data_IF_804729582117
#
_entry.id   IF_804729582117
#
_cell.length_a   1.000
_cell.length_b   1.000
_cell.length_c   1.000
_cell.angle_alpha   90.00
_cell.angle_beta   90.00
_cell.angle_gamma   90.00
#
_symmetry.space_group_name_H-M   'P 1'
#
loop_
_entity.id
_entity.type
_entity.pdbx_description
1 polymer ?
#
# COMPACT_ATOMS: atom_id res chain seq x y z
N UNK A 1 16.96 -1.55 -42.83
CA UNK A 1 17.05 -0.71 -42.05
C UNK A 1 16.00 -1.27 -40.77
N UNK A 2 16.67 -2.04 -39.41
CA UNK A 2 16.45 -2.34 -38.41
C UNK A 2 16.58 -1.39 -37.23
N UNK A 3 15.55 -1.28 -36.65
CA UNK A 3 15.07 -0.14 -35.60
C UNK A 3 15.54 -0.29 -34.52
N UNK A 4 15.95 0.60 -34.18
CA UNK A 4 16.69 1.28 -32.30
C UNK A 4 15.58 0.63 -31.28
N UNK A 5 16.90 -0.49 -30.20
CA UNK A 5 15.69 -0.82 -29.37
C UNK A 5 15.46 0.52 -28.02
N UNK A 6 13.86 0.57 -28.30
CA UNK A 6 13.55 1.45 -27.37
C UNK A 6 13.62 1.38 -25.78
N UNK A 7 14.37 2.04 -25.58
CA UNK A 7 14.76 2.18 -23.75
C UNK A 7 13.29 2.86 -23.03
N UNK A 8 12.24 1.68 -22.64
CA UNK A 8 11.74 2.90 -21.73
C UNK A 8 12.11 3.56 -19.93
N UNK A 9 11.74 4.31 -19.94
CA UNK A 9 12.62 5.28 -18.91
C UNK A 9 11.64 4.45 -18.16
N UNK A 10 11.53 4.30 -16.80
CA UNK A 10 11.08 4.15 -15.35
C UNK A 10 10.83 5.63 -14.88
N UNK A 11 10.09 6.84 -14.81
CA UNK A 11 10.63 7.36 -14.17
C UNK A 11 9.73 7.11 -12.65
N UNK A 12 10.53 7.27 -11.67
CA UNK A 12 10.28 7.61 -10.51
C UNK A 12 9.14 8.85 -9.83
N UNK A 13 7.86 8.11 -10.00
CA UNK A 13 7.25 9.20 -9.58
C UNK A 13 6.41 9.15 -7.87
N UNK A 14 6.22 10.21 -7.51
CA UNK A 14 5.33 10.86 -6.33
C UNK A 14 4.21 10.53 -6.21
N UNK A 15 3.28 10.09 -5.45
CA UNK A 15 1.84 10.19 -5.77
C UNK A 15 1.38 10.09 -4.10
N UNK A 16 0.22 11.25 -4.50
CA UNK A 16 -0.15 11.17 -2.69
C UNK A 16 -1.69 10.74 -2.78
N UNK A 17 -2.31 9.73 -1.84
CA UNK A 17 -3.50 9.44 -2.16
C UNK A 17 -4.00 9.59 -0.70
N UNK A 18 -5.29 9.61 -0.66
CA UNK A 18 -6.48 10.07 0.62
C UNK A 18 -7.09 8.60 0.39
N UNK A 19 -6.73 8.00 1.77
CA UNK A 19 -8.05 7.29 2.50
C UNK A 19 -8.87 7.66 3.07
N UNK A 20 -10.23 8.10 3.26
CA UNK A 20 -10.71 8.76 3.47
C UNK A 20 -12.47 7.36 3.78
N UNK A 21 -12.70 7.14 4.90
CA UNK A 21 -13.60 6.36 5.40
C UNK A 21 -14.85 6.99 5.32
N UNK A 22 -15.83 6.78 4.31
CA UNK A 22 -17.17 7.57 4.63
C UNK A 22 -18.31 6.73 5.06
N UNK A 23 -18.49 6.97 6.74
CA UNK A 23 -19.99 6.59 7.45
C UNK A 23 -21.01 7.62 7.23
N UNK A 24 -22.42 6.28 7.11
CA UNK A 24 -23.42 7.29 7.11
C UNK A 24 -23.97 7.98 8.02
N UNK A 25 -22.90 7.90 9.49
CA UNK A 25 -23.62 8.52 10.66
C UNK A 25 -22.50 9.99 10.69
N UNK A 26 -23.01 10.62 11.43
CA UNK A 26 -22.08 12.07 11.41
C UNK A 26 -21.29 12.32 13.25
N UNK A 27 -21.66 11.06 13.44
CA UNK A 27 -21.20 10.67 15.35
C UNK A 27 -20.31 10.19 15.39
N UNK A 28 -19.95 8.95 14.27
CA UNK A 28 -18.83 7.98 14.88
C UNK A 28 -17.05 9.23 14.92
N UNK A 29 -16.49 8.82 15.66
CA UNK A 29 -15.30 8.88 15.91
C UNK A 29 -14.35 7.64 15.02
N UNK A 30 -14.32 7.82 13.34
CA UNK A 30 -13.71 6.64 13.12
C UNK A 30 -12.11 7.09 13.19
N UNK A 31 -11.22 6.03 13.91
CA UNK A 31 -10.08 6.43 13.41
C UNK A 31 -8.96 5.18 12.76
N UNK A 32 -7.91 5.63 11.75
CA UNK A 32 -7.20 5.02 11.70
C UNK A 32 -5.81 4.95 12.04
N UNK A 33 -5.59 3.93 12.95
CA UNK A 33 -4.86 3.61 13.99
C UNK A 33 -3.31 3.12 13.60
N UNK A 34 -3.25 2.04 12.44
CA UNK A 34 -2.54 1.55 12.14
C UNK A 34 -2.39 0.61 10.86
N UNK A 35 -1.38 0.71 10.43
CA UNK A 35 -0.98 0.31 8.91
C UNK A 35 -0.25 -1.46 8.93
N UNK A 36 -0.97 -2.34 7.89
CA UNK A 36 -0.36 -3.21 8.27
C UNK A 36 0.30 -3.86 6.96
N UNK A 37 1.61 -3.81 6.77
CA UNK A 37 2.03 -4.24 5.50
C UNK A 37 2.10 -5.89 5.60
N UNK A 38 1.95 -6.67 4.51
CA UNK A 38 2.01 -8.20 4.93
C UNK A 38 4.43 -8.38 4.90
N UNK A 39 4.21 -8.39 6.15
CA UNK A 39 5.58 -8.32 6.45
C UNK A 39 6.03 -9.75 6.64
N UNK A 40 6.89 -10.94 6.04
CA UNK A 40 7.38 -11.62 6.21
C UNK A 40 8.81 -11.31 7.21
N UNK A 41 8.44 -11.87 8.26
CA UNK A 41 9.73 -11.41 9.57
C UNK A 41 10.77 -10.58 9.59
N UNK A 42 10.51 -9.05 9.07
CA UNK A 42 11.40 -7.98 9.03
C UNK A 42 11.20 -7.61 10.34
N UNK A 43 12.73 -7.49 10.52
CA UNK A 43 13.19 -7.05 11.97
C UNK A 43 13.26 -5.30 11.41
N UNK A 44 12.26 -4.67 11.49
CA UNK A 44 12.37 -3.08 11.36
C UNK A 44 13.13 -2.27 12.72
N UNK A 45 14.06 -1.57 11.78
CA UNK A 45 15.38 -0.59 13.25
C UNK A 45 13.57 0.54 13.47
N UNK A 46 13.04 0.33 14.42
CA UNK A 46 12.17 1.46 15.01
C UNK A 46 12.96 2.84 15.47
N UNK A 47 13.82 3.49 14.38
CA UNK A 47 14.30 4.41 14.71
C UNK A 47 13.40 6.12 14.83
N UNK A 48 12.47 5.81 14.19
CA UNK A 48 11.61 6.61 14.46
C UNK A 48 10.69 6.76 15.23
N UNK A 49 10.54 5.64 15.90
CA UNK A 49 9.50 5.72 16.83
C UNK A 49 7.77 5.35 16.22
N UNK A 50 7.95 5.24 15.06
CA UNK A 50 6.37 5.06 14.26
C UNK A 50 6.03 3.19 14.02
N UNK A 51 7.08 2.32 14.41
CA UNK A 51 6.31 0.97 14.35
C UNK A 51 6.38 0.62 15.72
N UNK A 52 5.37 -0.70 15.66
CA UNK A 52 4.38 -0.99 16.96
C UNK A 52 4.85 -2.43 16.29
N UNK A 53 5.90 -3.75 17.03
CA UNK A 53 6.26 -4.42 16.74
C UNK A 53 4.85 -5.91 17.07
N UNK A 54 3.60 -5.49 17.43
CA UNK A 54 2.23 -6.28 17.03
C UNK A 54 1.11 -5.68 16.04
N UNK A 55 1.36 -4.16 16.11
CA UNK A 55 0.62 -3.36 15.25
C UNK A 55 0.60 -2.93 13.94
N UNK A 56 2.01 -3.08 13.33
CA UNK A 56 3.29 -2.64 12.64
C UNK A 56 2.79 -0.76 12.78
N UNK A 57 2.51 -0.03 11.43
CA UNK A 57 3.36 1.19 11.26
C UNK A 57 2.10 2.25 11.66
N UNK A 58 2.37 3.22 12.46
CA UNK A 58 1.28 3.69 13.64
C UNK A 58 0.95 5.11 12.41
N UNK A 59 -0.26 5.54 12.58
CA UNK A 59 -0.58 6.42 11.88
C UNK A 59 -0.68 8.05 12.08
N UNK A 60 0.87 8.45 11.71
CA UNK A 60 1.04 9.65 11.85
C UNK A 60 0.35 11.06 12.43
N UNK A 61 -0.51 11.30 11.43
CA UNK A 61 -1.85 12.43 10.66
C UNK A 61 -2.56 11.91 9.87
N UNK A 62 -4.30 12.57 10.39
CA UNK A 62 -4.96 12.63 9.52
C UNK A 62 -5.12 14.21 9.12
N UNK A 63 -4.05 15.37 9.05
CA UNK A 63 -3.86 16.24 7.82
C UNK A 63 -3.70 15.95 6.85
N UNK A 64 -4.31 16.04 5.37
CA UNK A 64 -3.77 15.88 4.32
C UNK A 64 -2.27 16.65 4.20
N UNK A 65 -2.20 17.47 4.43
CA UNK A 65 -0.87 18.39 4.39
C UNK A 65 0.16 17.43 4.91
N UNK A 66 0.20 16.18 5.66
CA UNK A 66 1.22 15.55 6.23
C UNK A 66 1.09 13.85 6.15
N UNK A 67 -0.05 13.52 5.16
CA UNK A 67 0.02 12.38 4.92
C UNK A 67 1.26 11.87 4.16
N UNK A 68 2.41 12.93 3.87
CA UNK A 68 4.15 11.77 4.09
C UNK A 68 4.64 11.27 4.77
N UNK A 69 3.87 11.88 5.87
CA UNK A 69 4.50 11.47 7.18
C UNK A 69 4.13 9.50 7.54
N UNK A 70 3.13 9.40 6.66
CA UNK A 70 2.16 8.26 7.16
C UNK A 70 2.76 7.38 6.35
N UNK A 71 2.80 5.71 6.31
CA UNK A 71 3.16 4.66 5.82
C UNK A 71 1.80 4.45 4.97
N UNK A 72 2.18 4.10 3.80
CA UNK A 72 3.49 3.57 2.84
C UNK A 72 3.98 5.14 2.62
N UNK A 73 4.85 5.26 2.41
CA UNK A 73 5.89 6.19 1.75
C UNK A 73 6.05 6.23 -0.22
N UNK A 74 6.42 4.89 -0.04
CA UNK A 74 6.67 4.28 -1.44
C UNK A 74 5.30 3.14 -1.89
N UNK A 75 4.97 3.30 -3.07
CA UNK A 75 4.10 2.40 -3.14
C UNK A 75 4.83 1.12 -4.90
N UNK A 76 4.80 -0.20 -4.91
CA UNK A 76 4.54 -1.17 -5.96
C UNK A 76 3.40 -1.67 -6.46
N UNK A 77 3.63 -2.45 -7.73
CA UNK A 77 2.30 -3.35 -8.14
C UNK A 77 2.24 -4.32 -7.39
N UNK A 78 0.61 -4.26 -6.74
CA UNK A 78 0.37 -5.58 -5.67
C UNK A 78 0.93 -5.41 -4.47
N UNK A 79 1.37 -4.56 -4.27
CA UNK A 79 1.35 -4.37 -2.43
C UNK A 79 0.46 -3.94 -1.76
N UNK A 80 0.11 -4.39 -0.73
CA UNK A 80 -1.04 -4.16 0.08
C UNK A 80 -0.51 -4.35 1.20
N UNK A 81 -1.77 -3.80 2.00
CA UNK A 81 -1.46 -3.42 3.22
C UNK A 81 -2.47 -3.34 4.16
N UNK A 82 -3.07 -3.57 5.44
CA UNK A 82 -4.30 -3.41 5.83
C UNK A 82 -4.29 -2.67 6.94
N UNK A 83 -5.69 -1.71 7.18
CA UNK A 83 -5.65 -1.06 8.13
C UNK A 83 -6.60 -1.66 9.37
N UNK A 84 -5.89 -1.04 10.56
CA UNK A 84 -6.80 -1.62 11.47
C UNK A 84 -7.76 -0.16 12.06
N UNK A 85 -9.06 -0.09 12.20
CA UNK A 85 -9.93 0.74 12.00
C UNK A 85 -10.69 0.87 13.58
N UNK A 86 -10.78 2.04 14.37
CA UNK A 86 -11.26 1.78 15.34
C UNK A 86 -12.11 2.99 15.31
N UNK A 87 -13.67 3.04 16.22
CA UNK A 87 -14.75 3.66 16.72
C UNK A 87 -15.84 3.05 15.56
N UNK A 88 -15.97 2.21 14.62
CA UNK A 88 -17.07 1.77 13.26
C UNK A 88 -16.66 0.09 13.18
N UNK A 89 -17.98 -0.21 13.00
CA UNK A 89 -18.11 -1.37 12.22
C UNK A 89 -17.34 -1.49 10.94
N UNK A 90 -16.45 -2.02 11.02
CA UNK A 90 -15.99 -1.79 9.04
C UNK A 90 -17.16 -2.58 8.16
N UNK A 91 -17.86 -3.11 8.35
CA UNK A 91 -18.59 -3.94 7.54
C UNK A 91 -19.56 -2.12 7.38
N UNK A 92 -19.91 -1.33 7.94
CA UNK A 92 -20.80 0.03 7.67
C UNK A 92 -19.59 0.92 6.62
N UNK A 93 -18.62 0.46 6.43
CA UNK A 93 -17.55 1.47 5.92
C UNK A 93 -17.74 0.89 3.91
N UNK A 94 -17.83 2.38 3.49
CA UNK A 94 -17.77 1.80 1.87
C UNK A 94 -16.54 2.99 1.37
N UNK A 95 -16.19 2.08 0.55
CA UNK A 95 -14.91 2.66 -0.36
C UNK A 95 -14.73 2.83 -1.72
N UNK A 96 -14.74 4.00 -2.52
CA UNK A 96 -14.17 3.75 -4.23
C UNK A 96 -12.57 3.86 -4.00
N UNK A 97 -12.78 3.33 -5.55
CA UNK A 97 -11.33 3.30 -5.76
C UNK A 97 -10.76 4.47 -5.94
N UNK A 98 -9.62 4.71 -5.90
CA UNK A 98 -8.60 5.83 -6.26
C UNK A 98 -7.94 5.70 -7.35
N UNK A 99 -7.42 6.40 -8.47
CA UNK A 99 -6.73 6.73 -9.38
C UNK A 99 -5.85 7.68 -9.57
N UNK A 100 -4.68 7.64 -9.80
CA UNK A 100 -4.00 8.93 -9.35
C UNK A 100 -2.33 8.30 -10.50
N UNK A 101 -2.24 9.09 -11.21
CA UNK A 101 -1.06 8.99 -12.00
C UNK A 101 -0.80 7.81 -12.23
N UNK A 102 -1.65 6.83 -12.77
CA UNK A 102 -1.36 4.96 -13.25
C UNK A 102 -1.24 4.53 -11.70
N UNK A 103 -1.44 4.96 -10.58
CA UNK A 103 -1.39 4.23 -9.68
C UNK A 103 -3.06 3.98 -8.80
N UNK A 104 -3.46 3.05 -8.71
CA UNK A 104 -4.57 2.89 -8.12
C UNK A 104 -4.71 2.30 -6.92
N UNK A 105 -5.58 2.57 -5.96
CA UNK A 105 -5.45 2.13 -4.82
C UNK A 105 -7.08 1.47 -4.94
N UNK A 106 -7.34 0.25 -4.12
CA UNK A 106 -8.66 -0.38 -4.41
C UNK A 106 -8.62 -1.22 -2.79
N UNK A 107 -9.55 -0.88 -2.25
CA UNK A 107 -9.63 -0.71 -0.56
C UNK A 107 -10.74 -2.61 -0.99
N UNK A 108 -10.22 -3.67 -0.03
CA UNK A 108 -10.91 -4.60 0.08
C UNK A 108 -11.51 -5.32 1.40
N UNK A 109 -12.62 -5.72 1.83
CA UNK A 109 -12.56 -6.68 2.79
C UNK A 109 -12.04 -8.14 3.07
N UNK A 110 -11.23 -8.76 3.81
CA UNK A 110 -10.07 -9.98 3.69
C UNK A 110 -10.48 -10.01 4.97
N UNK A 111 -10.48 -11.51 5.29
CA UNK A 111 -9.40 -12.15 6.50
C UNK A 111 -8.74 -12.05 6.74
N UNK A 112 -8.67 -11.49 8.12
CA UNK A 112 -6.83 -12.03 8.55
C UNK A 112 -6.39 -12.97 8.89
N UNK A 113 -5.75 -13.46 7.90
CA UNK A 113 -5.04 -14.80 8.25
C UNK A 113 -3.63 -14.91 7.99
N UNK A 114 -2.54 -16.07 8.53
CA UNK A 114 -1.35 -15.85 8.34
C UNK A 114 -0.49 -15.08 9.70
N UNK A 115 0.40 -14.14 9.54
CA UNK A 115 1.02 -13.46 10.92
C UNK A 115 0.64 -12.41 11.48
N UNK A 116 -1.20 -12.57 11.82
CA UNK A 116 -1.46 -11.71 12.68
C UNK A 116 -1.62 -11.91 13.85
N UNK A 117 -1.56 -10.80 14.95
CA UNK A 117 -1.76 -11.28 15.84
C UNK A 117 -2.56 -12.23 16.56
N UNK A 118 -2.50 -12.68 17.29
CA UNK A 118 -3.60 -13.71 17.94
C UNK A 118 -5.07 -13.30 18.47
N UNK A 119 -5.18 -11.84 18.86
CA UNK A 119 -6.00 -11.24 19.03
C UNK A 119 -6.79 -10.60 17.92
N UNK A 120 -6.39 -10.54 16.84
CA UNK A 120 -6.94 -10.47 14.93
C UNK A 120 -7.19 -11.23 14.67
N UNK A 121 -6.77 -12.95 14.20
CA UNK A 121 -6.94 -13.66 13.76
C UNK A 121 -8.27 -14.27 13.03
N UNK A 122 -8.29 -14.70 12.24
CA UNK A 122 -9.77 -14.84 11.76
C UNK A 122 -10.79 -13.57 11.91
N UNK A 123 -10.36 -12.38 12.30
CA UNK A 123 -11.17 -11.26 12.19
C UNK A 123 -11.53 -10.78 10.49
N UNK A 124 -12.34 -9.98 10.30
CA UNK A 124 -12.18 -9.41 8.86
C UNK A 124 -11.69 -7.73 8.98
N UNK A 125 -10.95 -7.35 8.23
CA UNK A 125 -9.75 -6.51 8.13
C UNK A 125 -10.31 -5.81 6.76
N UNK A 126 -9.52 -4.14 6.54
CA UNK A 126 -9.51 -3.40 5.69
C UNK A 126 -8.48 -3.63 5.10
N UNK A 127 -8.31 -4.16 3.83
CA UNK A 127 -7.12 -4.42 2.09
C UNK A 127 -7.12 -3.25 1.78
N UNK A 128 -6.04 -2.29 1.71
CA UNK A 128 -6.02 -1.35 0.73
C UNK A 128 -4.52 -2.20 -0.39
N UNK A 129 -5.08 -2.30 -2.01
CA UNK A 129 -4.37 -3.08 -2.58
C UNK A 129 -3.60 -1.65 -3.33
N UNK A 130 -2.65 -1.84 -4.02
CA UNK A 130 -1.71 -0.86 -4.82
C UNK A 130 -1.87 -1.83 -6.79
N UNK A 131 -2.24 -0.96 -7.50
CA UNK A 131 -2.12 -1.27 -8.86
C UNK A 131 -1.44 -0.50 -9.74
N UNK A 132 -0.25 -0.49 -9.91
CA UNK A 132 0.04 0.58 -10.87
C UNK A 132 1.29 0.22 -11.83
N UNK A 133 2.20 0.81 -12.29
CA UNK A 133 3.11 0.27 -13.31
C UNK A 133 3.73 -0.84 -12.49
N UNK A 134 4.21 -1.81 -13.46
CA UNK A 134 5.19 -2.67 -12.69
C UNK A 134 7.07 -2.63 -13.79
N UNK A 135 7.61 -2.62 -13.64
CA UNK A 135 8.91 -2.96 -14.19
C UNK A 135 8.99 -4.17 -14.85
N UNK A 136 8.57 -4.30 -16.65
CA UNK A 136 9.10 -5.62 -17.19
C UNK A 136 10.75 -5.70 -16.91
N UNK A 137 10.89 -7.32 -17.00
CA UNK A 137 11.85 -7.41 -17.32
C UNK A 137 12.61 -6.32 -18.46
N UNK A 138 13.72 -6.51 -18.31
CA UNK A 138 14.87 -5.94 -19.55
C UNK A 138 14.92 -7.24 -20.18
N UNK A 139 14.58 -7.42 -21.64
CA UNK A 139 14.76 -8.18 -22.50
C UNK A 139 16.18 -7.56 -23.33
N UNK A 140 17.52 -7.97 -22.74
CA UNK A 140 18.56 -7.48 -23.06
C UNK A 140 18.84 -8.39 -24.33
N UNK A 141 18.73 -7.71 -25.82
CA UNK A 141 19.16 -8.35 -26.67
C UNK A 141 20.48 -9.05 -26.72
N UNK A 142 21.00 -10.25 -26.91
CA UNK A 142 21.86 -11.18 -27.00
C UNK A 142 22.66 -10.96 -28.16
N UNK A 143 23.73 -9.64 -27.83
CA UNK A 143 24.87 -9.69 -28.87
C UNK A 143 25.52 -11.11 -29.60
N UNK A 144 24.77 -11.23 -30.84
CA UNK A 144 25.21 -12.47 -31.39
C UNK A 144 26.54 -11.90 -32.02
N UNK A 145 28.12 -12.35 -31.46
CA UNK A 145 29.26 -11.73 -32.11
C UNK A 145 29.78 -12.85 -33.29
N UNK A 146 28.99 -12.40 -34.02
CA UNK A 146 29.47 -13.60 -35.55
C UNK A 146 30.98 -12.92 -35.71
N UNK A 147 31.59 -13.41 -35.38
CA UNK A 147 32.72 -13.21 -36.08
C UNK A 147 33.24 -13.29 -37.45
N UNK A 148 33.60 -12.79 -38.20
CA UNK A 148 34.16 -13.42 -39.59
C UNK A 148 35.71 -13.37 -39.50
#
# INVERSE_FOLDING_TARGET
MYGVPGTSNFAEGSVTYYINPNVSDNDVCIKVEFARPNLDFMYIDDSDGIWNPMKDFLVQSTNPDLYNLNFPTTGAHNLYFDLLITGVDINELTWKSVTHEGITATVTREVAEGMFPPEDSGKVVTRVRLTGPAASDCKCPKLSTQLT
#
